data_IF_896466186192
#
_entry.id   IF_896466186192
#
_cell.length_a   1.000
_cell.length_b   1.000
_cell.length_c   1.000
_cell.angle_alpha   90.00
_cell.angle_beta   90.00
_cell.angle_gamma   90.00
#
_symmetry.space_group_name_H-M   'P 1'
#
loop_
_entity.id
_entity.type
_entity.pdbx_description
1 polymer ?
#
# COMPACT_ATOMS: atom_id res chain seq x y z
N UNK A 1 -28.12 3.04 -8.03
CA UNK A 1 -28.47 2.79 -6.51
C UNK A 1 -27.71 1.71 -6.45
N UNK A 2 -27.63 0.59 -6.27
CA UNK A 2 -27.32 -0.68 -5.57
C UNK A 2 -25.32 -0.40 -6.22
N UNK A 3 -25.15 -0.91 -7.32
CA UNK A 3 -23.69 -0.30 -6.80
C UNK A 3 -22.86 0.54 -6.53
N UNK A 4 -23.10 2.26 -6.25
CA UNK A 4 -22.63 3.43 -5.52
C UNK A 4 -22.54 3.18 -4.53
N UNK A 5 -23.71 2.43 -3.75
CA UNK A 5 -24.29 1.95 -2.04
C UNK A 5 -23.06 0.62 -1.94
N UNK A 6 -22.49 -0.11 -2.71
CA UNK A 6 -21.61 -1.53 -2.83
C UNK A 6 -20.12 -0.03 -2.87
N UNK A 7 -19.96 0.08 -3.74
CA UNK A 7 -18.30 1.25 -3.71
C UNK A 7 -18.64 1.75 -2.19
N UNK A 8 -19.62 2.50 -1.94
CA UNK A 8 -19.39 3.21 -0.68
C UNK A 8 -18.90 2.28 0.56
N UNK A 9 -19.89 1.19 0.65
CA UNK A 9 -19.21 0.09 1.71
C UNK A 9 -18.04 -0.61 1.30
N UNK A 10 -17.28 -0.88 0.16
CA UNK A 10 -16.38 -1.27 -0.12
C UNK A 10 -15.08 -0.26 -0.13
N UNK A 11 -15.24 1.03 -0.27
CA UNK A 11 -14.72 1.74 0.54
C UNK A 11 -14.33 2.11 2.01
N UNK A 12 -15.46 1.97 2.75
CA UNK A 12 -15.46 1.73 3.72
C UNK A 12 -14.68 0.61 4.38
N UNK A 13 -15.23 -0.23 4.26
CA UNK A 13 -14.70 -1.97 4.85
C UNK A 13 -13.09 -1.80 4.39
N UNK A 14 -12.90 -1.21 3.59
CA UNK A 14 -11.46 -1.47 2.60
C UNK A 14 -10.20 -0.29 3.79
N UNK A 15 -10.73 0.69 3.91
CA UNK A 15 -9.92 1.80 4.60
C UNK A 15 -10.15 1.35 6.41
N UNK A 16 -11.32 0.87 6.88
CA UNK A 16 -11.12 0.48 7.76
C UNK A 16 -10.18 -0.53 8.08
N UNK A 17 -9.98 -1.54 7.24
CA UNK A 17 -9.38 -2.90 6.88
C UNK A 17 -8.01 -2.92 6.68
N UNK A 18 -7.59 -1.70 6.33
CA UNK A 18 -6.50 -1.16 6.37
C UNK A 18 -5.47 -0.58 7.98
N UNK A 19 -6.60 0.23 8.46
CA UNK A 19 -5.92 0.84 8.84
C UNK A 19 -6.14 0.14 10.77
N UNK A 20 -6.78 -0.76 10.69
CA UNK A 20 -6.98 -1.82 12.07
C UNK A 20 -5.42 -2.42 11.52
N UNK A 21 -4.73 -3.21 10.65
CA UNK A 21 -3.91 -3.82 10.98
C UNK A 21 -2.15 -3.11 11.23
N UNK A 22 -2.62 -1.76 10.43
CA UNK A 22 -1.57 -0.86 10.37
C UNK A 22 -1.62 -0.40 11.97
N UNK A 23 -2.77 -0.20 12.48
CA UNK A 23 -2.11 0.12 13.84
C UNK A 23 -1.72 -1.09 14.82
N UNK A 24 -2.34 -2.04 14.78
CA UNK A 24 -1.85 -3.08 15.39
C UNK A 24 -0.27 -3.25 15.04
N UNK A 25 0.38 -3.24 13.96
CA UNK A 25 1.76 -2.78 13.63
C UNK A 25 2.58 -1.68 14.14
N UNK A 26 1.81 -0.77 14.41
CA UNK A 26 2.41 0.13 15.48
C UNK A 26 2.60 -0.26 16.82
N UNK A 27 1.68 -0.46 17.37
CA UNK A 27 1.92 -1.12 18.89
C UNK A 27 2.85 -2.21 18.98
N UNK A 28 2.75 -3.54 18.45
CA UNK A 28 3.31 -4.56 17.88
C UNK A 28 4.75 -4.96 17.55
N UNK A 29 4.92 -3.79 16.59
CA UNK A 29 6.41 -3.90 15.91
C UNK A 29 7.34 -2.39 15.62
N UNK A 30 6.06 -1.35 15.93
CA UNK A 30 6.66 -0.15 15.85
C UNK A 30 7.02 0.64 14.37
N UNK A 31 6.02 -0.18 13.47
CA UNK A 31 5.66 0.65 12.79
C UNK A 31 5.28 1.89 12.20
N UNK A 32 5.52 2.65 10.93
CA UNK A 32 6.65 2.63 10.23
C UNK A 32 8.25 3.25 11.17
N UNK A 33 7.96 3.55 12.08
CA UNK A 33 9.67 3.89 12.60
C UNK A 33 10.80 2.94 12.58
N UNK A 34 10.15 1.37 13.00
CA UNK A 34 11.13 0.05 12.80
C UNK A 34 11.80 0.37 11.41
N UNK A 35 11.53 0.57 10.43
CA UNK A 35 11.71 0.62 8.83
C UNK A 35 13.14 1.26 8.46
N UNK A 36 13.51 2.49 9.72
CA UNK A 36 14.69 2.78 9.87
C UNK A 36 15.53 2.53 10.48
N UNK A 37 15.62 1.52 11.09
CA UNK A 37 16.70 0.86 12.16
C UNK A 37 17.51 0.10 10.87
N UNK A 38 18.28 -0.55 11.51
CA UNK A 38 19.32 -1.03 11.17
C UNK A 38 18.46 -2.55 10.75
N UNK A 39 19.62 -3.61 9.68
CA UNK A 39 18.83 -4.76 9.31
C UNK A 39 18.70 -5.65 10.22
N UNK A 40 19.89 -6.32 11.38
CA UNK A 40 19.79 -6.91 12.29
C UNK A 40 18.19 -6.65 13.63
N UNK A 41 18.42 -5.18 14.03
CA UNK A 41 17.05 -4.65 14.98
C UNK A 41 15.83 -5.09 14.08
N UNK A 42 15.83 -4.81 12.92
CA UNK A 42 14.48 -4.95 12.09
C UNK A 42 14.03 -6.71 11.79
N UNK A 43 14.88 -7.68 11.59
CA UNK A 43 15.10 -9.31 11.47
C UNK A 43 14.28 -9.63 13.13
N UNK A 44 15.68 -9.35 14.05
CA UNK A 44 15.16 -9.77 15.00
C UNK A 44 14.10 -9.36 15.97
N UNK A 45 13.67 -8.73 16.23
CA UNK A 45 12.46 -7.82 16.48
C UNK A 45 11.50 -8.57 15.90
N UNK A 46 11.66 -9.10 14.29
CA UNK A 46 10.28 -9.48 13.06
C UNK A 46 10.22 -10.82 14.15
N UNK A 47 11.44 -11.71 14.25
CA UNK A 47 11.49 -13.13 14.42
C UNK A 47 11.14 -12.96 15.98
N UNK A 48 11.09 -12.55 16.98
CA UNK A 48 10.55 -12.13 18.63
C UNK A 48 9.04 -12.13 18.16
N UNK A 49 8.35 -10.95 17.35
CA UNK A 49 7.28 -10.86 17.47
C UNK A 49 6.45 -11.87 16.50
N UNK A 50 6.90 -13.34 15.91
CA UNK A 50 6.37 -14.49 15.23
C UNK A 50 5.18 -14.47 14.68
N UNK A 51 4.37 -15.49 14.87
CA UNK A 51 3.22 -15.27 13.80
C UNK A 51 2.01 -14.49 14.14
N UNK A 52 1.89 -14.10 15.05
CA UNK A 52 0.90 -12.72 15.24
C UNK A 52 1.18 -11.44 14.31
N UNK A 53 2.69 -11.09 14.21
CA UNK A 53 3.15 -10.06 13.31
C UNK A 53 3.08 -10.48 11.82
N UNK A 54 3.61 -11.69 11.51
CA UNK A 54 2.93 -12.27 9.97
C UNK A 54 1.60 -11.93 9.64
N UNK A 55 0.35 -12.56 10.59
CA UNK A 55 -0.99 -12.64 10.34
C UNK A 55 -1.10 -11.42 9.85
N UNK A 56 -0.83 -10.40 11.00
CA UNK A 56 -0.98 -9.03 11.08
C UNK A 56 -0.88 -8.73 9.50
N UNK A 57 0.48 -8.99 8.90
CA UNK A 57 0.93 -7.85 7.29
C UNK A 57 0.17 -9.04 6.99
N UNK A 58 -0.01 -9.79 6.66
CA UNK A 58 -1.27 -10.56 5.80
C UNK A 58 -2.77 -9.90 5.58
N UNK A 59 -3.01 -9.73 7.03
CA UNK A 59 -4.21 -9.33 7.03
C UNK A 59 -4.53 -7.71 6.27
N UNK A 60 -3.17 -6.99 6.80
CA UNK A 60 -3.03 -5.81 6.13
C UNK A 60 -2.99 -5.64 4.46
N UNK A 61 -2.34 -6.96 4.12
CA UNK A 61 -2.51 -6.88 2.48
C UNK A 61 -3.83 -7.36 1.72
N UNK A 62 -4.37 -8.19 2.46
CA UNK A 62 -5.95 -8.63 2.21
C UNK A 62 -6.75 -7.53 2.39
N UNK A 63 -7.12 -7.52 3.45
CA UNK A 63 -8.00 -6.18 4.10
C UNK A 63 -8.16 -5.01 2.61
N UNK A 64 -7.13 -4.85 2.30
CA UNK A 64 -6.97 -3.44 0.87
C UNK A 64 -8.32 -3.68 -0.20
N UNK A 65 -7.79 -5.40 -0.04
CA UNK A 65 -9.28 -5.74 -1.46
C UNK A 65 -10.23 -5.10 -2.02
N UNK A 66 -10.60 -4.63 -1.22
CA UNK A 66 -12.01 -4.30 -1.22
C UNK A 66 -12.15 -2.46 -1.98
N UNK A 67 -10.91 -1.91 -1.91
CA UNK A 67 -10.79 -0.82 -2.24
C UNK A 67 -10.52 -1.01 -4.11
N UNK A 68 -9.85 -1.99 -4.13
CA UNK A 68 -9.25 -2.23 -5.29
C UNK A 68 -10.72 -2.91 -6.27
N UNK A 69 -11.85 -3.53 -5.38
CA UNK A 69 -13.28 -3.62 -6.03
C UNK A 69 -14.19 -2.58 -6.52
N UNK A 70 -13.97 -1.59 -5.34
CA UNK A 70 -14.12 -0.08 -5.45
C UNK A 70 -13.50 0.68 -7.07
N UNK A 71 -12.51 0.66 -6.86
CA UNK A 71 -12.11 1.53 -8.12
C UNK A 71 -11.96 0.98 -9.46
N UNK A 72 -12.38 -0.50 -9.70
CA UNK A 72 -13.36 -1.27 -10.83
C UNK A 72 -14.36 -0.36 -11.11
N UNK A 73 -15.30 -1.03 -10.05
CA UNK A 73 -17.05 -0.84 -10.18
C UNK A 73 -16.62 0.91 -10.78
N UNK A 74 -16.23 1.94 -9.74
CA UNK A 74 -15.89 3.50 -10.41
C UNK A 74 -15.63 3.46 -11.59
N UNK A 75 -14.72 3.08 -12.25
CA UNK A 75 -14.04 2.67 -13.99
C UNK A 75 -15.11 2.41 -14.62
N UNK A 76 -15.55 1.64 -14.49
CA UNK A 76 -16.95 0.50 -15.05
C UNK A 76 -17.81 1.35 -15.35
N UNK A 77 -18.45 2.17 -14.06
CA UNK A 77 -19.53 3.49 -14.22
C UNK A 77 -19.18 4.22 -15.09
N UNK A 78 -18.24 5.02 -14.78
CA UNK A 78 -18.06 6.38 -15.54
C UNK A 78 -17.29 6.37 -16.89
N UNK A 79 -16.56 5.36 -16.86
CA UNK A 79 -15.83 5.03 -18.39
C UNK A 79 -16.47 5.20 -19.69
N UNK A 80 -17.92 4.71 -19.93
CA UNK A 80 -18.33 5.41 -21.12
C UNK A 80 -18.69 7.34 -21.24
N UNK A 81 -18.31 7.84 -20.25
CA UNK A 81 -18.42 9.53 -20.24
C UNK A 81 -17.16 10.19 -20.48
N UNK A 82 -16.02 9.50 -20.02
CA UNK A 82 -14.85 9.82 -21.08
C UNK A 82 -13.51 8.67 -20.76
N UNK A 83 -12.81 9.08 -21.82
CA UNK A 83 -11.68 8.00 -22.63
C UNK A 83 -10.41 7.53 -21.75
N UNK A 84 -9.99 8.56 -20.64
CA UNK A 84 -8.92 8.32 -19.96
C UNK A 84 -9.49 7.63 -18.65
N UNK A 85 -10.73 7.69 -18.30
CA UNK A 85 -11.10 6.67 -17.00
C UNK A 85 -10.87 5.18 -17.07
N UNK A 86 -10.75 4.29 -18.28
CA UNK A 86 -10.06 3.62 -18.38
C UNK A 86 -8.65 3.35 -18.30
N UNK A 87 -7.71 4.25 -18.48
CA UNK A 87 -6.55 4.44 -18.25
C UNK A 87 -6.09 4.59 -16.85
N UNK A 88 -7.26 5.70 -16.05
CA UNK A 88 -7.09 5.82 -14.46
C UNK A 88 -7.43 4.15 -13.83
N UNK A 89 -8.57 4.08 -14.48
CA UNK A 89 -9.06 2.24 -13.37
C UNK A 89 -7.67 1.54 -13.89
N UNK A 90 -7.41 0.92 -14.63
CA UNK A 90 -5.87 0.37 -15.38
C UNK A 90 -5.10 0.78 -14.09
N UNK A 91 -4.14 2.39 -14.23
CA UNK A 91 -3.62 2.11 -13.08
C UNK A 91 -3.53 1.97 -11.75
N UNK A 92 -5.23 2.59 -11.56
CA UNK A 92 -5.69 2.15 -9.73
C UNK A 92 -5.33 0.73 -9.61
N UNK A 93 -5.85 0.02 -10.46
CA UNK A 93 -5.24 -1.54 -10.32
C UNK A 93 -4.25 -2.01 -9.74
N UNK A 94 -3.26 -1.72 -11.32
CA UNK A 94 -1.94 -1.86 -11.06
C UNK A 94 -1.32 -1.29 -9.78
N UNK A 95 -1.28 -0.52 -9.50
CA UNK A 95 -0.90 0.75 -8.10
C UNK A 95 -1.62 -0.09 -7.27
N UNK A 96 -2.61 -0.53 -6.67
CA UNK A 96 -3.41 -1.10 -5.81
C UNK A 96 -2.51 -2.62 -5.73
N UNK A 97 -2.44 -3.41 -6.67
CA UNK A 97 -1.93 -4.73 -7.07
C UNK A 97 -0.30 -5.04 -6.43
N UNK A 98 0.19 -3.72 -7.28
CA UNK A 98 1.73 -3.34 -6.71
C UNK A 98 2.24 -2.76 -5.02
N UNK A 99 1.09 -2.61 -4.67
CA UNK A 99 0.87 -2.14 -2.93
C UNK A 99 1.31 -3.52 -2.32
N UNK A 100 -0.11 -4.29 -2.62
CA UNK A 100 -0.33 -5.49 -1.89
C UNK A 100 0.50 -6.60 -2.22
N UNK A 101 1.43 -6.33 -3.03
CA UNK A 101 2.55 -7.47 -3.48
C UNK A 101 3.83 -7.38 -2.72
N UNK A 102 4.27 -5.67 -2.31
CA UNK A 102 4.95 -4.88 -1.67
C UNK A 102 4.41 -5.35 -0.38
N UNK A 103 3.61 -5.37 0.16
CA UNK A 103 3.22 -6.15 1.45
C UNK A 103 3.10 -7.26 1.94
N UNK A 104 3.00 -8.02 0.99
CA UNK A 104 3.40 -9.72 1.45
C UNK A 104 4.97 -10.20 1.55
N UNK A 105 5.37 -9.18 1.49
CA UNK A 105 6.92 -9.82 1.27
C UNK A 105 7.55 -9.58 3.21
N UNK A 106 6.29 -9.31 4.02
CA UNK A 106 6.41 -9.11 5.30
C UNK A 106 6.29 -10.10 5.99
N UNK A 107 4.63 -10.88 4.87
CA UNK A 107 4.38 -12.45 5.02
C UNK A 107 5.49 -13.58 4.46
N UNK A 108 5.53 -13.52 3.55
CA UNK A 108 6.21 -15.20 2.79
C UNK A 108 7.99 -14.41 3.23
N UNK A 109 8.74 -13.64 2.54
CA UNK A 109 9.69 -13.89 2.55
C UNK A 109 10.78 -13.39 3.88
N UNK A 110 10.36 -11.73 4.75
CA UNK A 110 10.97 -11.74 5.72
C UNK A 110 10.52 -12.85 6.97
N UNK A 111 9.84 -13.72 6.95
CA UNK A 111 9.94 -14.21 8.53
C UNK A 111 11.22 -15.33 7.99
N UNK A 112 11.45 -15.90 6.53
CA UNK A 112 12.25 -16.88 5.99
C UNK A 112 14.04 -16.09 6.71
N UNK A 113 13.83 -15.08 6.10
CA UNK A 113 14.86 -14.27 6.77
C UNK A 113 15.15 -13.93 8.26
N UNK A 114 14.15 -13.40 8.74
CA UNK A 114 14.49 -13.30 10.27
C UNK A 114 14.50 -14.66 10.92
N UNK A 115 14.20 -15.64 10.44
CA UNK A 115 14.79 -17.16 11.00
C UNK A 115 16.41 -17.27 10.71
N UNK A 116 16.63 -17.23 9.34
CA UNK A 116 17.74 -17.40 9.14
C UNK A 116 19.23 -16.74 9.58
N UNK A 117 18.47 -15.27 9.73
CA UNK A 117 19.34 -13.96 10.73
C UNK A 117 19.87 -14.39 12.27
N UNK A 118 18.37 -15.42 12.50
CA UNK A 118 18.65 -14.80 14.12
C UNK A 118 19.42 -16.81 14.58
N UNK A 119 19.42 -17.61 13.59
CA UNK A 119 19.73 -19.24 13.58
C UNK A 119 21.16 -19.22 13.09
N UNK A 120 21.29 -18.75 11.78
CA UNK A 120 22.38 -18.25 11.17
C UNK A 120 23.57 -18.01 12.13
N UNK A 121 25.12 -18.98 11.13
CA UNK A 121 26.21 -18.16 12.05
C UNK A 121 26.69 -16.58 11.19
N UNK A 122 27.73 -16.56 11.77
CA UNK A 122 28.18 -14.42 10.95
C UNK A 122 28.13 -14.76 9.57
N UNK A 123 28.75 -15.65 8.71
CA UNK A 123 28.33 -15.58 7.66
C UNK A 123 27.12 -15.68 6.66
N UNK A 124 26.10 -16.71 7.04
CA UNK A 124 24.63 -16.40 7.27
C UNK A 124 23.83 -14.53 7.41
N UNK A 125 24.20 -14.37 8.40
CA UNK A 125 23.76 -12.70 9.06
C UNK A 125 24.15 -11.72 8.10
N UNK A 126 25.63 -12.03 7.22
CA UNK A 126 25.86 -10.92 6.31
C UNK A 126 25.26 -11.34 4.99
N UNK A 127 25.30 -12.58 4.73
CA UNK A 127 24.10 -12.89 3.46
C UNK A 127 22.86 -12.56 3.53
N UNK A 128 21.91 -12.45 4.67
CA UNK A 128 20.49 -11.81 4.73
C UNK A 128 20.66 -11.00 4.99
N UNK A 129 21.15 -10.20 5.83
CA UNK A 129 21.64 -8.72 5.91
C UNK A 129 21.47 -8.04 4.79
N UNK A 130 22.23 -8.60 3.20
CA UNK A 130 22.66 -7.98 1.88
C UNK A 130 20.80 -8.23 1.43
N UNK A 131 20.74 -9.36 1.12
CA UNK A 131 19.41 -10.23 0.73
C UNK A 131 18.10 -9.49 1.48
N UNK A 132 18.13 -8.96 2.31
CA UNK A 132 16.67 -8.08 2.97
C UNK A 132 17.12 -6.86 2.90
N UNK A 133 17.93 -6.18 2.37
CA UNK A 133 18.55 -4.33 1.82
C UNK A 133 17.89 -4.50 0.21
N UNK A 134 18.25 -5.58 -0.37
CA UNK A 134 17.92 -5.60 -1.85
C UNK A 134 16.01 -6.07 -1.72
N UNK A 135 15.65 -6.88 -1.15
CA UNK A 135 14.35 -7.27 -0.86
C UNK A 135 13.37 -5.59 -0.53
N UNK A 136 13.93 -4.90 0.48
CA UNK A 136 13.31 -3.79 1.38
C UNK A 136 13.44 -2.77 0.18
N UNK A 137 14.59 -2.63 -0.72
CA UNK A 137 15.18 -1.68 -1.85
C UNK A 137 13.86 -1.80 -2.74
N UNK A 138 13.80 -3.11 -3.54
CA UNK A 138 13.01 -3.46 -4.28
C UNK A 138 11.01 -3.23 -4.18
N UNK A 139 11.14 -3.87 -2.72
CA UNK A 139 9.47 -4.23 -3.05
C UNK A 139 8.99 -3.00 -2.12
N UNK A 140 10.04 -2.32 -0.87
CA UNK A 140 9.38 -1.26 -0.19
C UNK A 140 9.48 0.00 -1.32
N UNK A 141 10.52 0.60 -1.37
CA UNK A 141 10.77 1.66 -2.02
C UNK A 141 10.95 1.92 -3.76
N UNK A 142 10.82 0.97 -4.44
CA UNK A 142 10.47 0.80 -5.85
C UNK A 142 9.12 0.38 -6.41
N UNK A 143 8.75 -0.67 -5.84
CA UNK A 143 7.57 -1.02 -5.72
C UNK A 143 6.54 -0.19 -4.72
N UNK A 144 6.59 -0.22 -3.33
CA UNK A 144 5.16 0.72 -2.85
C UNK A 144 5.37 2.27 -2.60
N UNK A 145 6.20 2.50 -2.21
CA UNK A 145 6.91 4.08 -2.61
C UNK A 145 6.83 4.73 -3.63
N UNK A 146 7.47 4.13 -4.71
CA UNK A 146 6.92 4.81 -6.06
C UNK A 146 6.09 4.17 -6.92
N UNK A 147 6.69 2.74 -7.76
CA UNK A 147 5.28 2.70 -8.72
C UNK A 147 3.71 2.55 -8.13
N UNK A 148 3.77 2.01 -7.09
CA UNK A 148 1.97 1.89 -6.23
C UNK A 148 1.70 2.99 -5.85
N UNK A 149 2.42 4.34 -5.38
CA UNK A 149 1.85 5.30 -5.29
C UNK A 149 1.92 6.44 -6.10
N UNK A 150 2.78 6.54 -6.91
CA UNK A 150 2.41 7.15 -8.76
C UNK A 150 1.45 7.00 -9.32
N UNK A 151 0.95 5.60 -9.03
CA UNK A 151 0.04 4.63 -9.80
C UNK A 151 -1.31 5.57 -8.94
N UNK A 152 -1.19 5.39 -7.60
CA UNK A 152 -2.49 5.75 -6.74
C UNK A 152 -2.68 7.16 -6.86
N UNK A 153 -1.40 8.36 -7.14
CA UNK A 153 -2.11 9.37 -7.23
C UNK A 153 -2.35 9.74 -8.97
N UNK A 154 -1.98 9.18 -10.04
CA UNK A 154 -2.23 9.28 -10.64
C UNK A 154 -3.87 9.07 -10.90
N UNK A 155 -3.91 7.83 -10.64
CA UNK A 155 -6.14 7.38 -10.65
C UNK A 155 -6.37 8.69 -10.27
N UNK A 156 -6.26 9.17 -9.19
CA UNK A 156 -6.97 10.01 -7.65
C UNK A 156 -7.03 11.06 -8.80
N UNK A 157 -6.25 12.08 -9.10
CA UNK A 157 -6.06 12.86 -9.93
C UNK A 157 -7.27 13.05 -11.25
N UNK A 158 -6.76 11.66 -12.08
CA UNK A 158 -7.84 11.36 -13.23
C UNK A 158 -9.29 11.07 -12.98
N UNK A 159 -9.79 10.26 -11.64
CA UNK A 159 -11.25 9.96 -11.12
C UNK A 159 -11.59 11.83 -10.31
N UNK A 160 -10.76 12.34 -9.78
CA UNK A 160 -11.54 13.52 -9.50
C UNK A 160 -11.86 14.39 -10.20
N UNK A 161 -10.60 14.69 -11.53
CA UNK A 161 -11.34 15.68 -12.55
C UNK A 161 -12.73 14.82 -12.97
N UNK A 162 -12.74 13.56 -13.44
CA UNK A 162 -14.07 12.81 -13.39
C UNK A 162 -15.05 13.61 -12.97
N UNK A 163 -15.08 13.21 -11.60
CA UNK A 163 -15.78 13.70 -10.70
C UNK A 163 -16.30 14.90 -10.50
N UNK A 164 -15.52 15.86 -10.83
CA UNK A 164 -15.56 17.24 -11.18
C UNK A 164 -16.32 17.74 -12.34
N UNK A 165 -16.06 17.44 -13.52
CA UNK A 165 -16.57 17.37 -14.95
C UNK A 165 -18.22 17.13 -15.30
N UNK A 166 -18.56 15.84 -14.25
CA UNK A 166 -19.56 15.37 -14.00
C UNK A 166 -20.50 15.90 -12.80
N UNK A 167 -19.99 17.44 -12.18
CA UNK A 167 -20.50 17.24 -11.16
C UNK A 167 -21.48 16.32 -9.82
N UNK A 168 -20.81 15.45 -9.64
CA UNK A 168 -20.97 14.24 -8.75
C UNK A 168 -20.67 14.32 -7.43
N UNK A 169 -20.07 15.57 -7.30
CA UNK A 169 -19.84 15.95 -5.80
C UNK A 169 -19.63 17.46 -5.49
N UNK A 170 -19.42 18.09 -4.04
CA UNK A 170 -19.09 19.43 -4.04
C UNK A 170 -17.71 19.55 -4.09
N UNK A 171 -17.69 20.75 -4.91
CA UNK A 171 -16.18 21.78 -4.81
C UNK A 171 -14.93 20.91 -3.71
N UNK A 172 -15.36 21.05 -2.89
CA UNK A 172 -14.84 20.63 -1.10
C UNK A 172 -14.46 19.43 -1.42
N UNK A 173 -14.75 18.49 -1.55
CA UNK A 173 -14.62 17.02 -2.30
C UNK A 173 -13.71 16.89 -2.94
N UNK A 174 -13.94 17.56 -4.18
CA UNK A 174 -13.21 17.59 -5.43
C UNK A 174 -11.87 18.21 -4.93
N UNK A 175 -11.48 18.99 -4.34
CA UNK A 175 -10.76 19.81 -3.72
C UNK A 175 -9.13 19.04 -2.85
N UNK A 176 -10.28 18.37 -1.98
CA UNK A 176 -9.58 17.26 -1.24
C UNK A 176 -8.74 16.26 -1.62
N UNK A 177 -9.25 15.79 -2.79
CA UNK A 177 -8.97 15.08 -3.93
C UNK A 177 -7.51 14.97 -4.70
N UNK A 178 -7.23 16.44 -4.99
CA UNK A 178 -6.51 16.89 -5.70
C UNK A 178 -5.02 17.53 -4.43
N UNK A 179 -5.61 18.10 -3.26
CA UNK A 179 -4.60 18.41 -2.10
C UNK A 179 -4.08 16.93 -1.68
N UNK A 180 -4.81 15.84 -1.61
CA UNK A 180 -4.21 14.24 -1.11
C UNK A 180 -3.31 13.99 -2.44
N UNK A 181 -3.28 14.02 -3.03
CA UNK A 181 -2.36 13.74 -4.62
C UNK A 181 -1.01 14.77 -4.12
N UNK A 182 -1.33 16.17 -3.86
CA UNK A 182 -0.13 17.02 -4.17
C UNK A 182 0.99 16.51 -3.22
N UNK A 183 0.27 16.11 -1.64
CA UNK A 183 0.88 15.42 -0.51
C UNK A 183 1.97 14.30 -0.91
N UNK A 184 1.09 13.67 -1.56
CA UNK A 184 1.82 11.98 -1.86
C UNK A 184 2.65 12.46 -2.54
N UNK A 185 2.59 13.24 -3.61
CA UNK A 185 3.62 13.74 -4.62
C UNK A 185 4.69 14.16 -3.76
N UNK A 186 4.44 15.06 -2.85
CA UNK A 186 5.72 15.80 -2.29
C UNK A 186 6.19 14.98 -1.68
N UNK A 187 5.54 13.99 -0.51
CA UNK A 187 6.48 12.54 0.36
C UNK A 187 7.21 11.79 -0.61
N UNK A 188 6.76 11.57 -2.03
CA UNK A 188 7.47 11.07 -2.78
C UNK A 188 8.75 11.18 -3.13
N UNK A 189 9.02 13.01 -3.45
CA UNK A 189 10.14 13.44 -3.54
C UNK A 189 11.06 13.44 -2.58
N UNK A 190 10.72 13.46 -1.13
CA UNK A 190 11.74 13.34 -0.21
C UNK A 190 12.10 11.94 0.49
N UNK A 191 11.59 10.60 -0.01
CA UNK A 191 11.91 9.43 0.37
C UNK A 191 13.40 8.83 -0.48
N UNK A 192 14.16 10.16 -1.61
CA UNK A 192 15.27 9.90 -2.20
C UNK A 192 16.53 10.63 -1.54
N UNK A 193 16.19 11.08 -0.08
CA UNK A 193 17.16 11.52 0.20
C UNK A 193 17.48 10.96 2.03
#
# INVERSE_FOLDING_TARGET
>A
MKTEKTIGILLIVGVIGIFVPYTILTMIFEYPTILRQDTGTILIKFYNGGNPLIWTWWAFAILGLPILEACILIGQKIESKFYFVRLATILGVIGLMVQVLGLLRWTFVVPVLAKDFVLGNEMTKEAVTVAFKVVHQYGGIILGEHIGQLFTIAWTVMITSAFEKLKLFPKWIIWLGYAASIIYLHKQSYSQQ
#
